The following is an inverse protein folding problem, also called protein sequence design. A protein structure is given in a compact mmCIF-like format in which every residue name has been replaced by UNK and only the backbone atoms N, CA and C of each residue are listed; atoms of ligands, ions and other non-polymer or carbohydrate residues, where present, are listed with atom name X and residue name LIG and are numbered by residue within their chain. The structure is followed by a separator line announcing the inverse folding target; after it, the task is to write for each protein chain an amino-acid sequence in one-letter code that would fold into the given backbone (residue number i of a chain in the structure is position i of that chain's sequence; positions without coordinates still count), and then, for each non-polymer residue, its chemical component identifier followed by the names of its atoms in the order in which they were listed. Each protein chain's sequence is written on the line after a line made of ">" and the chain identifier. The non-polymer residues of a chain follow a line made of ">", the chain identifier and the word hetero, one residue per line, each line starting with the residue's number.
data_IF_955801862414
#
_entry.id   IF_955801862414
#
_cell.length_a   1.000
_cell.length_b   1.000
_cell.length_c   1.000
_cell.angle_alpha   90.00
_cell.angle_beta   90.00
_cell.angle_gamma   90.00
#
_symmetry.space_group_name_H-M   'P 1'
#
loop_
_entity.id
_entity.type
_entity.pdbx_description
1 polymer ?
#
# COMPACT_ATOMS: atom_id res chain seq x y z
N UNK A 1 -4.29 2.77 -37.51
CA UNK A 1 -3.38 2.00 -37.10
C UNK A 1 -3.93 0.91 -35.93
N UNK A 2 -3.52 -0.28 -36.08
CA UNK A 2 -4.56 -1.29 -34.58
C UNK A 2 -4.47 -0.65 -33.90
N UNK A 3 -5.88 -0.16 -32.82
CA UNK A 3 -5.87 -0.17 -31.45
C UNK A 3 -4.95 -1.05 -30.44
N UNK A 4 -4.72 0.01 -29.62
CA UNK A 4 -3.67 -0.61 -28.61
C UNK A 4 -4.57 -1.56 -28.11
N UNK A 5 -4.09 -3.24 -27.47
CA UNK A 5 -4.96 -4.16 -26.83
C UNK A 5 -5.26 -3.65 -25.58
N UNK A 6 -6.91 -3.30 -25.17
CA UNK A 6 -6.98 -3.15 -24.00
C UNK A 6 -6.71 -4.20 -22.56
N UNK A 7 -6.15 -3.83 -22.15
CA UNK A 7 -5.55 -4.35 -20.25
C UNK A 7 -6.66 -5.40 -20.01
N UNK A 8 -6.42 -6.41 -19.54
CA UNK A 8 -7.41 -7.41 -19.13
C UNK A 8 -7.84 -6.65 -17.75
N UNK A 9 -8.49 -6.20 -16.81
CA UNK A 9 -9.06 -6.37 -15.87
C UNK A 9 -7.82 -6.87 -14.51
N UNK A 10 -7.27 -6.58 -13.79
CA UNK A 10 -6.43 -7.08 -12.67
C UNK A 10 -6.48 -7.00 -11.76
N UNK A 11 -6.52 -8.00 -10.89
CA UNK A 11 -7.14 -8.17 -8.86
C UNK A 11 -5.46 -8.24 -8.28
N UNK A 12 -5.37 -7.91 -7.02
CA UNK A 12 -4.54 -8.11 -6.55
C UNK A 12 -5.21 -7.60 -4.97
N UNK A 13 -4.02 -7.76 -4.06
CA UNK A 13 -4.14 -7.51 -2.47
C UNK A 13 -3.66 -6.41 -2.05
N UNK A 14 -4.04 -5.75 -1.62
CA UNK A 14 -3.66 -4.75 -0.38
C UNK A 14 -3.54 -4.93 1.44
N UNK A 15 -2.28 -5.61 1.81
CA UNK A 15 -2.59 -5.81 3.07
C UNK A 15 -2.16 -4.29 3.94
N UNK A 16 -2.98 -3.94 4.77
CA UNK A 16 -2.93 -3.07 5.71
C UNK A 16 -2.35 -3.13 7.18
N UNK A 17 -1.68 -2.89 7.52
CA UNK A 17 -1.05 -3.61 9.14
C UNK A 17 -0.94 -2.01 10.08
N UNK A 18 -1.76 -1.81 10.91
CA UNK A 18 -1.45 -0.48 11.43
C UNK A 18 -0.75 -1.02 12.88
N UNK A 19 0.45 -0.10 12.26
CA UNK A 19 1.51 -0.29 13.65
C UNK A 19 1.50 0.17 14.75
N UNK A 20 0.85 1.55 15.09
CA UNK A 20 1.06 2.44 16.00
C UNK A 20 0.04 3.68 15.87
N UNK A 21 -0.99 3.52 16.95
CA UNK A 21 -1.26 5.05 17.36
C UNK A 21 -0.29 5.48 18.20
N UNK A 22 0.14 6.68 18.23
CA UNK A 22 0.99 7.27 19.31
C UNK A 22 -0.12 7.82 20.50
N UNK A 23 -0.20 7.23 21.10
CA UNK A 23 -1.79 7.76 22.61
C UNK A 23 -1.32 9.55 22.50
N UNK A 24 -2.71 9.79 21.99
CA UNK A 24 -3.01 11.24 21.91
C UNK A 24 -2.45 11.35 23.38
N UNK A 25 -1.54 12.04 23.85
CA UNK A 25 -1.01 12.72 25.18
C UNK A 25 -2.27 13.47 25.35
N UNK A 26 -3.35 12.70 26.16
CA UNK A 26 -4.44 13.27 26.77
C UNK A 26 -3.76 14.67 27.90
N UNK A 27 -3.32 15.69 26.96
CA UNK A 27 -3.55 17.00 28.09
C UNK A 27 -4.55 17.55 27.88
N UNK A 28 -5.07 16.99 29.35
CA UNK A 28 -6.68 17.17 29.50
C UNK A 28 -6.40 17.52 31.21
N UNK A 29 -5.37 17.97 31.65
CA UNK A 29 -5.48 19.43 32.57
C UNK A 29 -6.93 20.09 32.01
N UNK A 30 -7.78 19.45 33.11
CA UNK A 30 -8.97 20.46 32.87
C UNK A 30 -8.42 21.37 34.27
N UNK A 31 -7.71 22.59 33.76
CA UNK A 31 -7.70 23.64 34.97
C UNK A 31 -8.92 24.32 35.47
N UNK A 32 -9.66 23.66 36.79
CA UNK A 32 -11.24 24.40 36.52
C UNK A 32 -10.83 25.60 37.37
N UNK A 33 -11.70 26.28 36.46
CA UNK A 33 -12.07 27.54 36.48
C UNK A 33 -13.23 27.58 37.92
N UNK A 34 -12.95 28.32 38.92
CA UNK A 34 -13.77 28.32 40.26
C UNK A 34 -14.61 29.48 39.77
N UNK A 35 -15.58 29.36 40.80
CA UNK A 35 -17.08 29.70 40.64
C UNK A 35 -16.99 31.23 40.88
N UNK A 36 -17.80 32.30 40.47
CA UNK A 36 -18.78 32.81 41.54
C UNK A 36 -19.87 33.94 40.88
N UNK A 37 -20.70 33.63 41.44
CA UNK A 37 -21.93 34.07 41.76
C UNK A 37 -22.50 35.55 41.30
N UNK A 38 -24.41 35.44 40.79
CA UNK A 38 -24.98 36.79 40.85
C UNK A 38 -26.30 36.45 39.65
N UNK A 39 -27.05 36.33 40.89
CA UNK A 39 -28.59 36.92 40.83
C UNK A 39 -29.22 37.21 39.39
N UNK A 40 -30.11 36.16 39.10
CA UNK A 40 -31.55 37.14 39.60
C UNK A 40 -33.16 36.23 38.12
N UNK A 41 -33.88 35.68 39.38
CA UNK A 41 -35.50 34.97 39.30
C UNK A 41 -36.37 36.10 39.03
N UNK A 42 -37.34 35.95 38.29
CA UNK A 42 -38.62 35.33 38.48
C UNK A 42 -39.52 34.38 37.50
N UNK A 43 -39.62 33.31 37.37
CA UNK A 43 -41.32 32.60 37.34
C UNK A 43 -42.09 32.82 36.66
N UNK A 44 -42.84 31.82 36.14
CA UNK A 44 -43.80 30.72 36.50
C UNK A 44 -44.34 30.06 34.94
N UNK A 45 -45.15 29.13 34.88
CA UNK A 45 -45.67 27.83 35.44
C UNK A 45 -45.42 26.65 34.53
N UNK A 46 -46.38 24.98 35.48
CA UNK A 46 -46.82 24.18 34.78
C UNK A 46 -46.52 23.46 33.99
N UNK A 47 -46.32 22.23 33.81
CA UNK A 47 -47.10 21.17 34.85
C UNK A 47 -46.61 19.39 33.94
N UNK A 48 -46.50 18.64 34.95
CA UNK A 48 -46.35 17.14 34.26
C UNK A 48 -45.71 16.08 35.14
N UNK A 49 -45.89 15.48 35.84
CA UNK A 49 -46.25 14.59 36.34
C UNK A 49 -45.48 12.63 36.12
N UNK A 50 -44.96 11.79 36.88
CA UNK A 50 -44.94 10.46 36.97
C UNK A 50 -43.49 10.18 36.87
N UNK A 51 -42.97 10.08 37.84
CA UNK A 51 -42.80 8.68 38.22
C UNK A 51 -42.03 7.25 38.24
N UNK A 52 -41.05 7.54 39.18
CA UNK A 52 -40.16 6.04 39.98
C UNK A 52 -39.78 5.44 39.03
N UNK A 53 -38.30 4.68 39.19
CA UNK A 53 -38.03 3.27 39.43
C UNK A 53 -36.18 3.49 39.53
N UNK A 54 -35.84 3.23 40.96
CA UNK A 54 -34.77 2.57 40.82
C UNK A 54 -33.90 2.08 40.54
N UNK A 55 -32.40 1.70 40.74
CA UNK A 55 -31.51 1.37 41.97
C UNK A 55 -30.25 1.96 41.81
N UNK A 56 -29.35 2.14 42.53
CA UNK A 56 -27.80 2.34 42.56
C UNK A 56 -27.19 0.99 43.26
N UNK A 57 -26.58 0.40 43.04
CA UNK A 57 -25.26 -0.81 43.75
C UNK A 57 -24.24 0.38 43.58
N UNK A 58 -23.09 -0.11 44.49
CA UNK A 58 -21.99 0.87 44.55
C UNK A 58 -21.04 -0.95 44.34
N UNK A 59 -19.88 -0.96 43.59
CA UNK A 59 -18.75 -2.00 43.92
C UNK A 59 -17.37 -1.42 43.25
N UNK A 60 -16.47 -1.46 44.88
CA UNK A 60 -15.35 -1.86 44.92
C UNK A 60 -14.94 -2.74 43.77
N UNK A 61 -13.72 -3.05 43.40
CA UNK A 61 -12.42 -1.90 43.55
C UNK A 61 -11.30 -3.01 42.43
N UNK A 62 -10.22 -2.57 42.48
CA UNK A 62 -8.74 -3.48 42.24
C UNK A 62 -7.93 -2.57 41.69
N UNK A 63 -7.17 -1.48 41.91
CA UNK A 63 -5.88 -0.81 41.20
C UNK A 63 -4.88 -1.88 41.39
N UNK A 64 -4.74 -1.65 39.64
CA UNK A 64 -3.19 -2.43 39.02
C UNK A 64 -1.97 -1.07 39.34
N UNK A 65 -0.50 -1.72 39.79
CA UNK A 65 -0.17 -0.67 40.14
C UNK A 65 0.73 -0.31 38.84
N UNK A 66 1.34 0.87 39.06
CA UNK A 66 1.74 2.06 37.56
C UNK A 66 3.39 1.23 37.02
N UNK A 67 3.16 0.71 35.70
CA UNK A 67 4.62 0.72 35.27
C UNK A 67 5.09 2.00 35.18
N UNK A 68 6.27 1.78 35.66
CA UNK A 68 7.74 2.84 35.44
C UNK A 68 8.02 3.51 34.00
N UNK A 69 8.04 4.18 33.81
CA UNK A 69 8.18 4.97 32.83
C UNK A 69 9.37 5.10 32.49
N UNK A 70 10.54 4.93 33.25
CA UNK A 70 12.31 5.05 32.69
C UNK A 70 12.82 4.43 31.89
N UNK A 71 12.02 3.05 31.52
CA UNK A 71 12.78 2.18 30.53
C UNK A 71 12.23 2.31 28.96
N UNK A 72 12.30 3.01 27.77
CA UNK A 72 11.91 3.09 26.93
C UNK A 72 12.49 4.40 25.92
N UNK A 73 13.66 4.78 25.80
CA UNK A 73 14.83 5.62 24.59
C UNK A 73 15.56 5.27 24.51
N UNK A 74 16.60 5.04 23.74
CA UNK A 74 17.28 5.45 22.84
C UNK A 74 17.32 4.09 21.82
N UNK A 75 16.79 4.35 20.43
CA UNK A 75 17.58 3.91 18.91
C UNK A 75 17.54 4.82 18.22
N UNK A 76 18.54 4.91 17.39
CA UNK A 76 19.11 5.80 17.06
C UNK A 76 18.91 6.51 15.58
N UNK A 77 18.73 7.55 15.33
CA UNK A 77 18.18 8.58 14.27
C UNK A 77 19.23 7.67 12.54
N UNK A 78 19.97 7.24 12.81
CA UNK A 78 20.76 6.63 11.97
C UNK A 78 20.33 5.28 10.87
N UNK A 79 19.51 4.48 11.73
CA UNK A 79 18.44 3.37 11.24
C UNK A 79 17.62 3.97 10.38
N UNK A 80 17.28 4.79 10.38
CA UNK A 80 15.62 5.70 9.55
C UNK A 80 16.27 6.00 8.39
N UNK A 81 17.60 6.76 7.89
CA UNK A 81 18.46 7.03 6.46
C UNK A 81 18.07 5.70 5.95
N UNK A 82 19.46 4.93 6.61
CA UNK A 82 19.48 3.34 5.69
C UNK A 82 18.14 2.77 5.33
N UNK A 83 17.20 2.81 5.67
CA UNK A 83 15.53 2.45 5.24
C UNK A 83 14.90 2.73 3.93
N UNK A 84 15.08 4.15 4.11
CA UNK A 84 14.66 5.19 2.81
C UNK A 84 15.76 4.42 1.12
N UNK A 85 17.08 4.40 1.54
CA UNK A 85 17.73 3.45 0.28
C UNK A 85 17.16 2.25 -0.07
N UNK A 86 16.03 1.41 0.74
CA UNK A 86 15.89 -0.01 0.11
C UNK A 86 14.79 0.22 -0.48
N UNK A 87 13.36 1.07 -0.95
CA UNK A 87 11.93 1.38 -0.91
C UNK A 87 12.45 1.66 -2.21
N UNK A 88 13.42 2.84 -3.09
CA UNK A 88 13.66 3.66 -3.52
C UNK A 88 13.00 2.91 -5.03
N UNK A 89 11.92 2.72 -5.92
CA UNK A 89 10.88 2.43 -6.67
C UNK A 89 11.61 2.96 -8.00
N UNK A 90 12.26 4.45 -7.61
CA UNK A 90 12.91 4.43 -8.86
C UNK A 90 14.26 4.22 -9.36
N UNK A 91 14.99 3.86 -8.27
CA UNK A 91 16.04 2.62 -8.99
C UNK A 91 15.87 1.34 -9.95
N UNK A 92 14.86 0.60 -9.35
CA UNK A 92 14.02 -0.02 -10.19
C UNK A 92 13.68 0.10 -10.85
N UNK A 93 12.98 0.89 -11.31
CA UNK A 93 12.01 1.67 -12.84
C UNK A 93 13.09 1.77 -14.00
N UNK A 94 14.26 2.51 -13.09
CA UNK A 94 15.44 3.09 -14.19
C UNK A 94 16.62 1.72 -14.18
N UNK A 95 17.08 0.80 -13.70
CA UNK A 95 17.62 -0.69 -13.99
C UNK A 95 16.80 -0.92 -15.08
N UNK A 96 15.15 -1.22 -15.13
CA UNK A 96 14.13 -1.39 -15.96
C UNK A 96 14.17 -1.12 -17.36
N UNK A 97 14.34 0.90 -17.33
CA UNK A 97 14.48 1.01 -18.30
C UNK A 97 15.69 1.30 -19.15
N UNK A 98 17.20 1.23 -18.43
CA UNK A 98 17.95 0.53 -19.07
C UNK A 98 18.16 -0.62 -19.77
N UNK A 99 17.65 -1.49 -19.19
CA UNK A 99 17.80 -3.18 -19.81
C UNK A 99 16.90 -2.94 -21.23
N UNK A 100 15.71 -2.08 -21.30
CA UNK A 100 15.02 -2.36 -22.58
C UNK A 100 15.73 -1.53 -23.71
N UNK A 101 15.73 -0.17 -23.19
CA UNK A 101 16.55 1.08 -24.35
C UNK A 101 17.66 -0.04 -24.69
N UNK A 102 18.80 -0.46 -23.93
CA UNK A 102 20.25 -1.11 -24.47
C UNK A 102 19.72 -2.62 -25.22
N UNK A 103 18.46 -3.23 -25.54
CA UNK A 103 17.99 -4.35 -25.90
C UNK A 103 17.50 -3.96 -27.74
N UNK A 104 16.77 -2.74 -26.91
CA UNK A 104 15.91 -2.17 -28.75
C UNK A 104 17.09 -1.76 -29.54
N UNK A 105 18.28 -1.07 -28.87
CA UNK A 105 19.23 -0.58 -29.79
C UNK A 105 20.06 -1.97 -29.88
N UNK A 106 20.45 -3.35 -29.44
CA UNK A 106 21.15 -4.37 -29.78
C UNK A 106 20.57 -4.76 -30.93
N UNK A 107 18.72 -5.25 -31.04
CA UNK A 107 18.14 -5.67 -31.90
C UNK A 107 18.51 -4.62 -33.42
N UNK A 108 18.44 -3.96 -32.95
CA UNK A 108 18.78 -2.32 -34.41
C UNK A 108 19.88 -2.89 -34.60
N UNK A 109 20.56 -3.15 -33.89
CA UNK A 109 22.32 -3.09 -34.08
C UNK A 109 22.86 -4.57 -34.98
N UNK A 110 22.18 -5.85 -34.08
CA UNK A 110 22.53 -6.50 -35.14
C UNK A 110 21.28 -6.76 -36.23
N UNK A 111 20.78 -6.05 -36.48
CA UNK A 111 19.61 -6.38 -38.00
C UNK A 111 20.48 -5.46 -39.04
N UNK A 112 21.15 -4.38 -39.03
CA UNK A 112 21.87 -3.97 -39.51
C UNK A 112 23.42 -4.58 -40.05
N UNK A 113 23.70 -5.77 -39.48
CA UNK A 113 24.80 -7.12 -39.68
C UNK A 113 24.43 -7.60 -40.52
N UNK A 114 23.10 -8.01 -40.88
CA UNK A 114 22.83 -9.34 -42.11
C UNK A 114 22.71 -10.42 -41.28
N UNK A 115 22.82 -10.92 -40.12
CA UNK A 115 23.35 -12.23 -39.69
C UNK A 115 21.63 -11.95 -38.98
N UNK A 116 20.28 -13.11 -39.72
CA UNK A 116 19.46 -13.39 -38.91
C UNK A 116 19.39 -13.38 -37.70
N UNK A 117 18.71 -12.50 -36.64
CA UNK A 117 18.65 -12.24 -35.18
C UNK A 117 18.08 -14.42 -34.88
N UNK A 118 18.94 -14.79 -33.88
CA UNK A 118 18.80 -16.37 -32.97
C UNK A 118 17.24 -15.99 -32.37
N UNK A 119 16.07 -16.19 -32.84
CA UNK A 119 14.83 -15.88 -32.10
C UNK A 119 15.00 -16.83 -30.45
N UNK A 120 15.70 -17.73 -30.57
CA UNK A 120 15.97 -18.50 -29.00
C UNK A 120 16.85 -17.51 -27.96
N UNK A 121 17.67 -16.70 -28.17
CA UNK A 121 18.51 -15.64 -27.68
C UNK A 121 17.79 -14.63 -26.90
N UNK A 122 16.94 -13.85 -28.00
CA UNK A 122 15.99 -12.87 -27.57
C UNK A 122 15.03 -13.50 -26.07
N UNK A 123 14.36 -14.73 -26.24
CA UNK A 123 13.76 -15.28 -25.53
C UNK A 123 14.17 -15.87 -24.30
N UNK A 124 15.20 -16.53 -24.38
CA UNK A 124 16.44 -16.64 -23.41
C UNK A 124 17.03 -15.48 -22.72
N UNK A 125 17.37 -14.23 -23.46
CA UNK A 125 17.47 -12.92 -22.64
C UNK A 125 16.45 -12.11 -21.54
N UNK A 126 15.17 -12.47 -22.46
CA UNK A 126 13.88 -12.12 -21.37
C UNK A 126 13.78 -12.76 -20.56
N UNK A 127 13.95 -14.15 -20.29
CA UNK A 127 13.67 -14.70 -19.40
C UNK A 127 14.29 -14.69 -18.10
N UNK A 128 16.13 -14.23 -18.07
CA UNK A 128 16.81 -13.17 -17.29
C UNK A 128 16.75 -11.99 -16.69
N UNK A 129 16.13 -11.19 -17.60
CA UNK A 129 15.42 -9.78 -16.65
C UNK A 129 14.42 -10.27 -15.82
N UNK A 130 13.27 -11.40 -16.42
CA UNK A 130 11.94 -11.75 -15.47
C UNK A 130 12.76 -12.13 -14.62
N UNK A 131 13.79 -13.32 -13.94
CA UNK A 131 14.64 -13.49 -12.98
C UNK A 131 14.53 -12.63 -12.32
N UNK A 132 15.87 -11.43 -12.57
CA UNK A 132 16.55 -10.58 -12.14
C UNK A 132 15.20 -9.46 -11.27
N UNK A 133 14.24 -9.49 -11.99
CA UNK A 133 12.89 -8.50 -11.31
C UNK A 133 12.15 -9.40 -10.37
N UNK A 134 12.07 -11.02 -10.70
CA UNK A 134 11.67 -11.91 -9.93
C UNK A 134 12.12 -11.72 -8.23
N UNK A 135 13.12 -12.07 -8.96
CA UNK A 135 14.18 -12.27 -7.39
C UNK A 135 14.44 -11.54 -6.86
N UNK A 136 14.22 -9.70 -6.93
CA UNK A 136 13.92 -8.59 -6.24
C UNK A 136 12.45 -8.96 -5.15
N UNK A 137 11.85 -8.98 -5.70
CA UNK A 137 10.66 -9.32 -5.24
C UNK A 137 10.23 -9.89 -4.57
N UNK A 138 10.41 -11.46 -4.59
CA UNK A 138 10.44 -12.98 -3.98
C UNK A 138 11.79 -12.34 -2.40
N UNK A 139 12.48 -11.47 -2.46
CA UNK A 139 13.34 -10.90 -1.03
C UNK A 139 12.87 -10.39 -0.28
N UNK A 140 11.33 -9.24 -0.82
CA UNK A 140 11.09 -8.67 0.16
C UNK A 140 9.69 -9.21 0.79
N UNK A 141 9.11 -10.18 0.08
CA UNK A 141 7.84 -10.61 1.24
C UNK A 141 8.29 -11.95 2.25
N UNK A 142 9.86 -12.54 2.12
CA UNK A 142 10.61 -12.59 3.30
C UNK A 142 10.61 -11.76 3.91
N UNK A 143 11.53 -11.26 3.77
CA UNK A 143 11.87 -9.75 4.63
C UNK A 143 10.61 -9.07 5.89
N UNK A 144 9.41 -8.79 4.81
CA UNK A 144 8.54 -8.28 5.31
C UNK A 144 7.66 -8.53 6.57
N UNK A 145 7.66 -10.65 6.16
CA UNK A 145 7.14 -11.35 7.01
C UNK A 145 8.04 -11.40 8.75
N UNK A 146 9.76 -10.69 8.61
CA UNK A 146 10.26 -10.77 9.27
C UNK A 146 10.19 -9.44 9.97
N UNK A 147 10.10 -8.91 9.55
CA UNK A 147 9.78 -7.35 10.36
C UNK A 147 8.73 -7.53 10.82
N UNK A 148 7.40 -7.63 10.09
CA UNK A 148 5.98 -7.66 10.98
C UNK A 148 6.24 -8.59 12.06
N UNK A 149 7.12 -9.66 12.29
CA UNK A 149 7.48 -10.53 13.42
C UNK A 149 8.07 -9.86 14.58
N UNK A 150 8.86 -9.11 13.83
CA UNK A 150 9.65 -7.85 15.33
C UNK A 150 8.87 -6.88 15.69
N UNK A 151 8.18 -6.40 14.79
CA UNK A 151 6.95 -5.15 14.80
C UNK A 151 5.68 -5.71 15.49
N UNK A 152 5.59 -7.06 15.73
CA UNK A 152 4.68 -7.20 16.31
C UNK A 152 4.56 -7.72 17.86
N UNK A 153 5.50 -7.63 18.13
CA UNK A 153 5.99 -7.56 19.74
C UNK A 153 5.32 -6.52 20.33
N UNK A 154 5.25 -4.97 19.68
CA UNK A 154 4.61 -4.03 20.20
C UNK A 154 3.12 -3.90 19.73
N UNK A 155 2.23 -4.37 19.25
CA UNK A 155 0.98 -4.31 18.96
C UNK A 155 0.26 -4.57 19.91
N UNK A 156 -0.22 -3.56 20.65
CA UNK A 156 -1.09 -2.99 20.86
C UNK A 156 -2.50 -2.16 20.04
N UNK A 157 -2.68 -2.66 18.88
CA UNK A 157 -3.92 -1.46 18.40
C UNK A 157 -5.19 -1.94 19.18
N UNK A 158 -5.70 -1.08 19.57
CA UNK A 158 -7.10 -1.38 19.80
C UNK A 158 -8.13 -1.41 18.69
N UNK A 159 -9.72 -2.15 19.18
CA UNK A 159 -10.34 -2.46 17.34
C UNK A 159 -10.60 -0.76 17.47
N UNK A 160 -10.60 0.21 18.57
CA UNK A 160 -10.84 1.52 17.75
C UNK A 160 -10.09 1.99 17.13
N UNK A 161 -8.57 1.85 17.01
CA UNK A 161 -7.64 2.93 15.96
C UNK A 161 -8.00 1.66 15.03
N UNK A 162 -7.95 0.37 14.62
CA UNK A 162 -7.99 -0.21 13.37
C UNK A 162 -9.06 0.21 12.51
N UNK A 163 -10.68 0.15 13.19
CA UNK A 163 -11.66 0.41 12.55
C UNK A 163 -11.11 2.00 12.26
N UNK A 164 -10.56 3.26 12.98
CA UNK A 164 -10.19 4.25 12.38
C UNK A 164 -9.00 4.34 10.69
N UNK A 165 -8.29 3.73 11.23
CA UNK A 165 -7.33 3.18 10.34
C UNK A 165 -8.11 2.46 8.98
N UNK A 166 -9.10 1.73 9.32
CA UNK A 166 -9.98 0.80 7.98
C UNK A 166 -10.46 2.26 7.33
N UNK A 167 -11.37 2.54 7.98
CA UNK A 167 -11.86 4.12 7.56
C UNK A 167 -10.98 5.19 6.94
N UNK A 168 -10.35 5.45 7.51
CA UNK A 168 -9.05 6.28 6.59
C UNK A 168 -8.83 6.01 5.36
N UNK A 169 -8.12 4.45 5.40
CA UNK A 169 -8.40 4.02 4.17
C UNK A 169 -9.18 4.06 2.43
N UNK A 170 -9.65 3.54 3.39
CA UNK A 170 -11.22 3.94 2.72
C UNK A 170 -11.71 5.10 2.13
N UNK A 171 -11.52 6.12 2.73
CA UNK A 171 -11.26 7.90 2.21
C UNK A 171 -10.24 7.88 1.21
N UNK A 172 -9.39 7.39 1.58
CA UNK A 172 -7.90 7.57 0.68
C UNK A 172 -7.99 7.29 -0.50
N UNK A 173 -8.63 5.89 -0.66
CA UNK A 173 -8.77 5.43 -2.12
C UNK A 173 -9.01 6.15 -3.24
N UNK A 174 -10.44 6.87 -3.30
CA UNK A 174 -10.44 7.73 -4.33
C UNK A 174 -9.55 8.81 -4.66
N UNK A 175 -8.91 9.29 -3.73
CA UNK A 175 -7.70 9.91 -4.13
C UNK A 175 -6.78 9.71 -4.64
N UNK A 176 -6.42 8.29 -4.25
CA UNK A 176 -5.34 7.09 -4.91
C UNK A 176 -5.95 6.81 -6.34
N UNK A 177 -6.97 6.91 -6.68
CA UNK A 177 -7.50 6.17 -7.94
C UNK A 177 -7.24 7.75 -8.79
N UNK A 178 -8.27 8.50 -8.66
CA UNK A 178 -7.67 9.73 -8.83
C UNK A 178 -6.27 9.97 -9.39
N UNK A 179 -5.36 10.06 -8.54
CA UNK A 179 -4.11 10.03 -8.82
C UNK A 179 -3.83 9.38 -10.00
N UNK A 180 -3.63 7.72 -10.06
CA UNK A 180 -3.06 7.16 -10.86
C UNK A 180 -4.16 6.58 -12.18
N UNK A 181 -5.47 7.88 -12.00
CA UNK A 181 -5.76 7.94 -13.73
C UNK A 181 -6.47 6.36 -13.69
N UNK A 182 -6.69 5.45 -12.89
CA UNK A 182 -6.86 4.00 -13.26
C UNK A 182 -8.64 3.71 -12.77
N UNK A 183 -9.85 3.37 -13.04
CA UNK A 183 -10.82 2.88 -12.29
C UNK A 183 -10.54 1.58 -11.71
N UNK A 184 -10.29 1.91 -10.35
CA UNK A 184 -10.50 0.81 -9.17
C UNK A 184 -11.60 0.51 -8.40
N UNK A 185 -11.99 -1.13 -8.04
CA UNK A 185 -12.70 -1.08 -7.15
C UNK A 185 -12.04 -1.78 -5.54
N UNK A 186 -12.53 -1.25 -4.57
CA UNK A 186 -11.84 -1.66 -3.12
C UNK A 186 -12.57 -2.24 -2.19
N UNK A 187 -12.48 -3.73 -2.20
CA UNK A 187 -13.38 -4.43 -0.97
C UNK A 187 -12.52 -5.12 -0.01
N UNK A 188 -13.38 -5.52 1.29
CA UNK A 188 -12.40 -5.53 2.27
C UNK A 188 -12.45 -7.27 2.51
N UNK A 189 -11.28 -8.24 2.49
CA UNK A 189 -11.46 -9.18 2.47
C UNK A 189 -11.24 -10.00 3.29
N UNK A 190 -10.57 -9.64 4.41
CA UNK A 190 -10.06 -9.98 5.51
C UNK A 190 -9.80 -9.36 6.82
N UNK A 191 -10.13 -9.05 7.91
CA UNK A 191 -10.00 -8.66 9.30
C UNK A 191 -9.40 -8.96 10.33
N UNK A 192 -8.11 -9.22 10.70
CA UNK A 192 -7.94 -9.86 12.27
C UNK A 192 -6.90 -8.88 13.03
N UNK A 193 -6.68 -8.60 14.57
CA UNK A 193 -6.29 -7.50 15.15
C UNK A 193 -5.93 -6.24 14.54
N UNK A 194 -4.39 -6.28 14.24
CA UNK A 194 -4.03 -4.46 13.50
C UNK A 194 -4.23 -5.30 11.92
N UNK A 195 -4.46 -6.17 11.45
CA UNK A 195 -4.06 -6.14 9.77
C UNK A 195 -5.68 -6.35 9.33
N UNK A 196 -5.78 -5.79 8.03
CA UNK A 196 -6.75 -5.88 7.34
C UNK A 196 -6.34 -5.97 6.12
N UNK A 197 -6.95 -6.74 4.83
CA UNK A 197 -6.80 -7.08 3.87
C UNK A 197 -7.67 -6.67 2.91
N UNK A 198 -7.40 -5.62 2.02
CA UNK A 198 -8.32 -5.02 1.03
C UNK A 198 -7.74 -5.36 -0.19
N UNK A 199 -8.88 -6.18 -1.21
CA UNK A 199 -8.87 -6.84 -2.71
C UNK A 199 -9.15 -5.04 -3.28
N UNK A 200 -7.90 -5.01 -4.65
CA UNK A 200 -8.05 -4.25 -5.15
C UNK A 200 -8.47 -4.59 -6.50
N UNK A 201 -9.38 -4.32 -7.39
CA UNK A 201 -9.91 -5.17 -8.25
C UNK A 201 -9.72 -3.40 -9.40
N UNK A 202 -8.96 -4.14 -10.47
CA UNK A 202 -8.70 -2.67 -11.57
C UNK A 202 -9.58 -3.26 -13.21
N UNK A 203 -10.24 -2.25 -13.58
CA UNK A 203 -10.62 -2.33 -15.02
C UNK A 203 -9.81 -2.17 -15.56
N UNK A 204 -10.26 -2.97 -16.70
CA UNK A 204 -9.59 -2.87 -18.17
C UNK A 204 -9.31 -1.46 -18.32
N UNK A 205 -7.95 -1.03 -18.86
CA UNK A 205 -7.44 0.91 -19.49
C UNK A 205 -6.56 0.69 -20.55
N UNK A 206 -5.96 1.42 -20.89
CA UNK A 206 -5.26 1.62 -22.11
C UNK A 206 -3.68 1.14 -21.65
N UNK A 207 -3.18 0.89 -22.10
CA UNK A 207 -1.43 0.20 -21.94
C UNK A 207 -0.63 1.40 -21.69
N UNK A 208 -0.69 1.90 -22.43
CA UNK A 208 0.13 3.37 -22.69
C UNK A 208 -0.14 4.66 -21.55
N UNK A 209 -1.42 4.97 -21.12
CA UNK A 209 -2.26 5.74 -19.99
C UNK A 209 -1.48 5.02 -19.05
N UNK A 210 -1.58 3.85 -19.18
CA UNK A 210 -1.34 3.02 -17.15
C UNK A 210 0.28 3.54 -17.76
N UNK A 211 1.12 3.30 -18.58
CA UNK A 211 2.38 2.99 -18.40
C UNK A 211 2.91 4.47 -18.43
N UNK A 212 2.23 5.82 -18.34
CA UNK A 212 2.52 7.10 -18.63
C UNK A 212 2.40 7.58 -17.05
N UNK A 213 1.46 6.64 -16.35
CA UNK A 213 0.64 7.46 -14.69
C UNK A 213 1.80 6.64 -13.94
N UNK A 214 1.98 4.65 -14.25
CA UNK A 214 3.04 4.26 -13.64
C UNK A 214 4.38 4.73 -13.51
N UNK A 215 4.69 4.59 -14.60
CA UNK A 215 5.85 4.80 -14.91
C UNK A 215 6.95 6.07 -15.44
N UNK A 216 5.92 6.97 -15.28
CA UNK A 216 6.62 8.20 -16.15
C UNK A 216 6.35 8.76 -17.66
N UNK A 217 6.29 9.62 -18.29
CA UNK A 217 5.94 10.23 -19.45
C UNK A 217 7.42 9.58 -20.18
N UNK A 218 8.38 9.98 -20.09
CA UNK A 218 9.47 9.57 -20.77
C UNK A 218 9.62 8.27 -21.16
N UNK A 219 9.01 7.32 -20.38
CA UNK A 219 9.77 5.68 -20.41
C UNK A 219 8.00 5.33 -21.22
N UNK A 220 6.79 5.78 -21.14
CA UNK A 220 5.82 5.59 -22.12
C UNK A 220 5.77 6.06 -23.61
N UNK A 221 6.69 7.29 -23.96
CA UNK A 221 7.08 7.71 -24.99
C UNK A 221 8.63 6.81 -25.61
N UNK A 222 9.10 5.99 -24.82
CA UNK A 222 10.46 5.04 -25.37
C UNK A 222 9.27 3.89 -25.88
N UNK A 223 8.07 3.55 -25.02
CA UNK A 223 7.01 2.35 -25.27
C UNK A 223 6.10 2.22 -26.66
N UNK A 224 5.99 3.74 -26.97
CA UNK A 224 5.37 4.15 -28.15
C UNK A 224 6.08 3.96 -28.93
N UNK A 225 7.59 4.73 -29.13
CA UNK A 225 8.58 4.41 -30.08
C UNK A 225 8.74 2.88 -30.14
N UNK A 226 9.13 2.19 -29.64
CA UNK A 226 9.37 0.71 -30.09
C UNK A 226 7.88 -0.13 -30.56
N UNK A 227 6.60 0.25 -29.63
CA UNK A 227 5.87 -0.26 -30.69
C UNK A 227 5.59 0.26 -32.11
N UNK A 228 5.71 1.43 -32.57
CA UNK A 228 5.72 1.51 -33.51
C UNK A 228 6.35 1.05 -34.43
N UNK A 229 7.89 1.31 -33.96
CA UNK A 229 8.96 0.46 -34.76
C UNK A 229 8.64 -0.95 -35.53
N UNK A 230 8.05 -1.79 -34.04
CA UNK A 230 7.72 -3.21 -34.70
C UNK A 230 6.33 -3.16 -35.65
N UNK A 231 5.78 -2.25 -35.23
CA UNK A 231 4.72 -2.49 -36.29
C UNK A 231 4.93 -1.50 -37.86
N UNK A 232 6.43 -0.97 -37.97
CA UNK A 232 6.75 -0.63 -39.12
C UNK A 232 6.93 -1.59 -39.75
N UNK A 233 7.68 -2.27 -39.03
CA UNK A 233 8.49 -3.32 -39.34
C UNK A 233 7.53 -5.14 -40.07
N UNK A 234 5.96 -4.70 -39.32
CA UNK A 234 5.25 -6.23 -39.61
C UNK A 234 5.69 -7.44 -39.08
N UNK A 235 5.87 -6.42 -37.96
CA UNK A 235 6.19 -8.05 -36.62
C UNK A 235 5.53 -8.14 -35.77
N UNK A 236 3.88 -8.57 -36.11
CA UNK A 236 2.92 -8.72 -34.97
C UNK A 236 3.26 -9.96 -33.79
N UNK A 237 3.57 -10.83 -34.19
CA UNK A 237 4.04 -12.03 -33.09
C UNK A 237 5.30 -11.28 -31.96
N UNK A 238 5.95 -10.40 -32.58
CA UNK A 238 6.78 -10.06 -31.46
C UNK A 238 6.34 -8.54 -30.68
N UNK A 239 5.20 -8.20 -31.42
CA UNK A 239 4.72 -6.98 -30.68
C UNK A 239 3.57 -7.17 -29.26
N UNK A 240 2.63 -8.64 -29.93
CA UNK A 240 2.00 -9.39 -28.60
C UNK A 240 2.79 -10.13 -27.32
N UNK A 241 4.45 -9.95 -27.98
CA UNK A 241 5.51 -11.00 -27.16
C UNK A 241 5.93 -9.60 -26.45
N UNK A 242 5.97 -8.22 -26.86
CA UNK A 242 6.33 -7.10 -26.18
C UNK A 242 4.96 -7.03 -25.24
N UNK A 243 4.02 -6.81 -25.67
CA UNK A 243 2.49 -6.20 -24.77
C UNK A 243 2.97 -7.05 -23.49
N UNK A 244 2.81 -8.66 -24.02
CA UNK A 244 3.17 -9.23 -22.74
C UNK A 244 4.08 -9.26 -21.95
N UNK A 245 5.08 -8.86 -22.16
CA UNK A 245 6.50 -8.93 -21.34
C UNK A 245 6.17 -7.75 -20.43
N UNK A 246 5.63 -6.29 -20.71
CA UNK A 246 5.37 -5.42 -20.24
C UNK A 246 3.94 -4.98 -18.96
N UNK A 247 3.12 -6.28 -19.25
CA UNK A 247 2.05 -5.50 -18.47
C UNK A 247 2.48 -6.85 -16.90
N UNK A 248 3.50 -7.53 -16.45
CA UNK A 248 3.81 -7.97 -15.54
C UNK A 248 4.49 -6.74 -14.86
N UNK A 249 5.45 -6.16 -14.97
CA UNK A 249 5.95 -4.92 -14.74
C UNK A 249 5.28 -3.88 -14.32
N UNK A 250 4.32 -3.39 -15.32
CA UNK A 250 3.17 -2.54 -14.76
C UNK A 250 2.36 -2.72 -13.50
N UNK A 251 1.85 -3.73 -13.40
CA UNK A 251 1.02 -4.73 -11.86
C UNK A 251 2.36 -4.44 -11.00
N UNK A 252 2.58 -5.04 -11.25
CA UNK A 252 4.18 -5.07 -9.84
C UNK A 252 4.59 -3.51 -9.83
N UNK A 253 4.63 -2.23 -10.58
CA UNK A 253 5.02 -0.94 -10.12
C UNK A 253 3.43 -0.71 -10.00
N UNK A 254 2.28 -0.82 -10.12
CA UNK A 254 1.23 0.33 -9.68
C UNK A 254 1.07 -0.79 -8.25
N UNK A 255 1.51 -1.89 -7.80
CA UNK A 255 1.23 -2.62 -6.98
C UNK A 255 2.14 -1.54 -5.59
N UNK A 256 2.89 -1.77 -6.05
CA UNK A 256 4.23 -1.04 -5.08
C UNK A 256 3.77 0.56 -5.26
N UNK A 257 3.76 1.41 -6.18
CA UNK A 257 3.40 2.67 -5.92
C UNK A 257 2.22 2.65 -5.45
N UNK A 258 0.91 1.67 -5.47
CA UNK A 258 0.01 1.90 -4.11
C UNK A 258 -0.15 1.29 -2.92
N UNK A 259 0.92 0.91 -2.28
CA UNK A 259 1.49 0.11 -0.86
C UNK A 259 2.04 1.59 -0.55
N UNK A 260 3.12 2.34 -1.48
CA UNK A 260 3.41 3.53 -1.34
C UNK A 260 2.50 5.09 -0.58
N UNK A 261 1.85 5.21 -1.89
CA UNK A 261 0.46 6.14 -1.88
C UNK A 261 -0.69 6.25 -0.83
N UNK A 262 -1.14 5.15 -0.89
CA UNK A 262 -1.95 5.18 0.14
C UNK A 262 -1.84 5.33 1.84
N UNK A 263 -0.57 5.20 1.98
CA UNK A 263 -0.21 5.78 3.73
C UNK A 263 0.41 7.07 3.43
N UNK A 264 0.43 7.61 2.13
CA UNK A 264 0.96 9.21 1.96
C UNK A 264 -0.38 10.14 2.30
N UNK A 265 -1.56 9.80 1.48
CA UNK A 265 -3.02 10.50 1.33
C UNK A 265 -3.93 10.40 2.84
N UNK A 266 -3.48 9.18 3.28
CA UNK A 266 -3.94 9.22 4.70
C UNK A 266 -3.66 9.99 5.33
N UNK A 267 -1.99 10.57 5.24
CA UNK A 267 -1.38 11.44 6.57
C UNK A 267 -1.71 12.77 5.98
N UNK A 268 -2.52 13.16 4.77
CA UNK A 268 -3.08 14.21 4.57
C UNK A 268 -4.22 15.36 5.26
N UNK A 269 -5.10 14.11 5.80
CA UNK A 269 -5.85 14.63 6.84
C UNK A 269 -5.49 14.68 8.36
N UNK A 270 -5.41 16.17 8.70
CA UNK A 270 -5.16 15.97 10.12
C UNK A 270 -5.72 15.23 11.01
N UNK A 271 -7.10 14.47 10.85
CA UNK A 271 -7.56 13.46 11.89
C UNK A 271 -6.54 12.20 11.96
N UNK A 272 -5.84 11.85 11.45
CA UNK A 272 -5.03 10.87 10.91
C UNK A 272 -3.74 10.72 11.17
N UNK A 273 -3.20 11.60 11.38
CA UNK A 273 -2.15 12.12 11.99
C UNK A 273 -1.02 11.30 12.76
N UNK A 274 -2.12 10.86 13.70
CA UNK A 274 -1.47 9.74 14.79
C UNK A 274 -1.79 8.10 14.34
N UNK A 275 -2.43 8.03 13.17
CA UNK A 275 -1.97 6.86 11.99
C UNK A 275 -0.95 6.35 11.51
N UNK A 276 -0.57 5.21 12.12
CA UNK A 276 0.69 4.82 11.51
C UNK A 276 0.04 3.81 11.28
N UNK A 277 0.57 3.25 9.45
CA UNK A 277 0.19 2.47 8.81
C UNK A 277 1.14 1.77 7.59
N UNK A 278 1.34 0.41 7.41
CA UNK A 278 1.97 -0.47 6.40
C UNK A 278 1.23 -0.92 5.39
N UNK A 279 1.41 -0.73 4.48
CA UNK A 279 0.83 -1.33 4.01
C UNK A 279 1.63 -2.35 2.18
N UNK A 280 1.17 -3.23 2.23
CA UNK A 280 2.10 -4.47 1.12
C UNK A 280 0.97 -4.85 0.07
N UNK A 281 1.48 -4.73 -0.89
CA UNK A 281 0.57 -4.97 -2.29
C UNK A 281 1.00 -6.33 -2.98
N UNK A 282 0.22 -7.41 -2.85
CA UNK A 282 0.49 -8.81 -3.12
C UNK A 282 -0.24 -9.65 -4.45
N UNK A 283 0.03 -10.43 -5.02
CA UNK A 283 -0.56 -11.09 -5.84
C UNK A 283 -1.18 -12.10 -5.44
N UNK A 284 -2.47 -12.89 -5.50
CA UNK A 284 -3.15 -14.07 -5.25
C UNK A 284 -2.15 -15.13 -4.88
N UNK A 285 -0.87 -15.47 -4.91
CA UNK A 285 -0.15 -16.57 -4.47
C UNK A 285 0.87 -16.09 -3.32
N UNK A 286 1.03 -15.09 -2.96
CA UNK A 286 2.34 -14.05 -2.56
C UNK A 286 1.23 -13.97 -1.27
N UNK A 287 -0.05 -13.43 -1.85
CA UNK A 287 -1.47 -13.45 -0.80
C UNK A 287 -1.35 -14.98 -0.05
N UNK A 288 -1.59 -15.99 -0.58
CA UNK A 288 -2.24 -16.95 -0.05
C UNK A 288 -0.91 -17.58 0.98
N UNK A 289 0.31 -17.13 0.80
CA UNK A 289 1.17 -17.62 1.60
C UNK A 289 1.71 -16.69 2.70
N UNK A 290 1.61 -15.37 2.41
CA UNK A 290 1.62 -14.54 3.31
C UNK A 290 0.34 -14.90 4.40
N UNK A 291 -0.66 -14.98 3.86
CA UNK A 291 -1.91 -15.04 5.33
C UNK A 291 -1.33 -16.54 6.07
N UNK A 292 -1.42 -17.68 5.19
CA UNK A 292 -0.69 -18.56 5.96
C UNK A 292 0.53 -18.66 7.26
N UNK A 293 1.31 -17.57 6.58
CA UNK A 293 2.68 -17.57 8.02
C UNK A 293 1.96 -16.52 8.51
N UNK A 294 0.81 -15.95 8.77
CA UNK A 294 0.25 -14.95 9.41
C UNK A 294 -0.59 -15.46 10.53
N UNK A 295 -1.46 -16.45 10.21
CA UNK A 295 -2.47 -17.74 10.76
C UNK A 295 -1.48 -18.73 11.91
N UNK A 296 -0.12 -19.09 11.09
CA UNK A 296 0.77 -19.74 11.95
C UNK A 296 1.39 -18.91 13.13
N UNK A 297 1.83 -17.85 12.69
CA UNK A 297 2.07 -17.11 13.64
C UNK A 297 1.26 -16.71 14.98
N UNK A 298 -0.13 -16.50 14.35
CA UNK A 298 -1.17 -15.89 15.47
C UNK A 298 -1.07 -17.01 15.94
N UNK A 299 -1.46 -18.35 15.59
CA UNK A 299 -1.43 -19.34 16.56
C UNK A 299 -0.60 -19.64 17.69
N UNK A 300 1.00 -19.34 17.51
CA UNK A 300 1.77 -19.33 18.15
C UNK A 300 1.79 -17.96 19.46
N UNK A 301 1.08 -17.05 19.02
CA UNK A 301 0.92 -16.10 20.32
C UNK A 301 -0.31 -16.59 21.06
N UNK A 302 -1.18 -17.39 21.01
CA UNK A 302 -2.04 -18.09 21.86
C UNK A 302 -1.37 -18.60 23.29
#
# INVERSE_FOLDING_TARGET
>A
MPEPPAVSGYSFYLNVVVVSSNPVKENGSVEGEDETNGDAVPEQPQEGEGEDGVQETPGEGDGEPPLDPEKAQIMDKKQFDKHKLLLDGRAFVDSIGASITKRATAFIAEEKTKKTPDPMKFVQDSANVMNAIGGQIGKNVNKVGSSLSRRAKTFVASKTVVSRAERAVSESIPLVTEEIGVEMSISKRFQQGPVFVLEVDMKGCDLLTLLEKTMGEDKAEHYRKAREGIIALGLAEALQTFDKEILPILRTGLMVKMADIVPEKMKMKKSNADLEIECIALNDHEEAKWLYNFLEFMQQMK
#
